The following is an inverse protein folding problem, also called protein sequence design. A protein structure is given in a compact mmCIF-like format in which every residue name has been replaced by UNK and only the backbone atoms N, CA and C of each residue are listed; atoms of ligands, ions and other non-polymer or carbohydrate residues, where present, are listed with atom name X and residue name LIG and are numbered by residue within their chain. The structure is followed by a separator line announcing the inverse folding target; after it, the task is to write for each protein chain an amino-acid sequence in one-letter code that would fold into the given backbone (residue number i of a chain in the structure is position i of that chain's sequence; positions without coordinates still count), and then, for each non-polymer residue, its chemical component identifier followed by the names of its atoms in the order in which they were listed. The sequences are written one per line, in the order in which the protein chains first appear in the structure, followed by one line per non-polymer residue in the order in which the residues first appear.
data_IF_693021969145
#
_entry.id   IF_693021969145
#
_cell.length_a   1.000
_cell.length_b   1.000
_cell.length_c   1.000
_cell.angle_alpha   90.00
_cell.angle_beta   90.00
_cell.angle_gamma   90.00
#
_symmetry.space_group_name_H-M   'P 1'
#
loop_
_entity.id
_entity.type
_entity.pdbx_description
1 polymer ?
#
# COMPACT_ATOMS: atom_id res chain seq x y z
N UNK A 1 -8.16 -17.29 -0.26
CA UNK A 1 -6.55 -16.47 -0.19
C UNK A 1 -6.87 -16.08 1.33
N UNK A 2 -5.47 -16.18 2.00
CA UNK A 2 -5.15 -15.57 3.37
C UNK A 2 -5.15 -14.14 3.04
N UNK A 3 -5.12 -12.58 4.07
CA UNK A 3 -4.36 -11.34 4.15
C UNK A 3 -3.79 -10.93 5.30
N UNK A 4 -2.75 -10.34 5.63
CA UNK A 4 -2.28 -10.62 6.47
C UNK A 4 -1.33 -9.15 6.15
N UNK A 5 -1.91 -8.28 7.20
CA UNK A 5 -0.54 -7.18 7.64
C UNK A 5 -0.30 -7.11 8.46
N UNK A 6 1.40 -6.08 8.34
CA UNK A 6 2.63 -7.06 9.38
C UNK A 6 3.03 -5.66 8.92
N UNK A 7 3.52 -5.06 10.08
CA UNK A 7 4.60 -4.10 10.67
C UNK A 7 5.73 -4.31 10.25
N UNK A 8 7.07 -3.41 9.77
CA UNK A 8 8.45 -4.17 9.50
C UNK A 8 8.88 -2.63 10.23
N UNK A 9 9.97 -3.09 11.63
CA UNK A 9 10.35 -2.03 12.34
C UNK A 9 11.77 -2.06 11.92
N UNK A 10 12.30 -0.89 11.92
CA UNK A 10 13.91 -0.85 11.87
C UNK A 10 14.43 -1.34 13.32
N UNK A 11 15.55 -1.21 13.27
CA UNK A 11 16.61 -1.19 14.53
C UNK A 11 16.36 -0.23 15.67
N UNK A 12 16.01 1.06 15.51
CA UNK A 12 15.69 2.02 16.16
C UNK A 12 14.43 2.12 16.90
N UNK A 13 13.37 1.05 16.47
CA UNK A 13 11.88 0.81 16.63
C UNK A 13 11.04 1.62 16.31
N UNK A 14 11.08 2.38 14.43
CA UNK A 14 10.34 3.31 14.34
C UNK A 14 9.84 1.65 12.86
N UNK A 15 8.51 2.03 12.57
CA UNK A 15 7.95 1.40 11.58
C UNK A 15 8.42 1.96 10.41
N UNK A 16 9.38 1.23 9.86
CA UNK A 16 9.55 1.40 8.16
C UNK A 16 8.72 1.58 7.14
N UNK A 17 7.82 0.42 7.10
CA UNK A 17 6.87 -0.08 6.51
C UNK A 17 5.87 -0.62 7.12
N UNK A 18 4.59 -0.81 6.90
CA UNK A 18 3.71 -1.67 6.92
C UNK A 18 3.26 -2.54 5.30
N UNK A 19 3.43 -3.86 5.82
CA UNK A 19 3.25 -4.66 4.80
C UNK A 19 1.85 -5.43 4.82
N UNK A 20 1.25 -5.21 3.12
CA UNK A 20 0.30 -6.51 3.54
C UNK A 20 0.60 -7.24 2.06
N UNK A 21 0.43 -9.04 2.67
CA UNK A 21 0.87 -9.68 2.28
C UNK A 21 -0.57 -10.46 2.29
N UNK A 22 -0.44 -11.47 0.46
CA UNK A 22 -1.49 -11.99 0.40
C UNK A 22 -1.08 -13.35 -0.05
N UNK A 23 -1.82 -14.55 0.67
CA UNK A 23 -0.89 -16.27 0.17
C UNK A 23 -2.38 -16.91 -0.61
N UNK A 24 -1.62 -17.73 -1.32
CA UNK A 24 -2.72 -18.39 -1.70
C UNK A 24 -2.62 -19.93 -0.82
N UNK A 25 -4.34 -20.36 -0.77
CA UNK A 25 -4.74 -21.08 0.57
C UNK A 25 -4.01 -22.12 0.51
N UNK A 26 -4.34 -22.95 -0.49
CA UNK A 26 -3.76 -24.27 -1.07
C UNK A 26 -1.99 -24.53 -1.10
N UNK A 27 -1.52 -23.37 -1.69
CA UNK A 27 0.34 -23.89 -1.55
C UNK A 27 1.02 -22.80 -0.74
N UNK A 28 0.07 -21.64 0.13
CA UNK A 28 0.90 -21.19 0.65
C UNK A 28 1.56 -19.94 0.23
N UNK A 29 1.94 -20.26 -0.74
CA UNK A 29 2.91 -19.17 -1.52
C UNK A 29 2.45 -18.00 -1.26
N UNK A 30 3.48 -16.51 -1.56
CA UNK A 30 2.89 -15.29 -1.12
C UNK A 30 2.77 -15.01 -2.97
N UNK A 31 1.44 -14.65 -3.39
CA UNK A 31 0.92 -14.53 -4.65
C UNK A 31 0.89 -12.52 -4.88
N UNK A 32 0.87 -11.51 -3.63
CA UNK A 32 0.99 -10.56 -3.53
C UNK A 32 1.79 -10.03 -2.15
N UNK A 33 2.31 -8.78 -2.31
CA UNK A 33 3.31 -8.15 -1.31
C UNK A 33 3.30 -6.70 -1.68
N UNK A 34 2.59 -5.64 -0.84
CA UNK A 34 2.96 -4.64 -0.78
C UNK A 34 3.16 -3.76 0.54
N UNK A 35 4.32 -3.02 0.21
CA UNK A 35 4.60 -2.21 1.12
C UNK A 35 4.07 -0.36 1.17
N UNK A 36 3.69 -0.54 2.45
CA UNK A 36 3.09 1.12 2.68
C UNK A 36 4.20 1.88 3.53
N UNK A 37 4.53 2.95 3.27
CA UNK A 37 5.13 3.79 3.84
C UNK A 37 4.95 5.61 3.94
N UNK A 38 5.20 6.63 4.19
CA UNK A 38 5.12 8.04 3.71
C UNK A 38 6.11 8.34 3.21
N UNK A 39 6.10 9.38 2.27
CA UNK A 39 7.19 9.70 1.67
C UNK A 39 7.01 11.57 1.19
N UNK A 40 7.85 12.16 1.04
CA UNK A 40 7.85 13.87 0.45
C UNK A 40 8.50 13.80 -0.79
N UNK A 41 7.54 13.51 -1.75
CA UNK A 41 8.41 13.79 -2.92
C UNK A 41 8.41 15.66 -2.79
N UNK A 42 9.60 16.01 -3.90
CA UNK A 42 9.51 17.20 -3.93
C UNK A 42 8.17 18.18 -4.51
N UNK A 43 8.23 19.23 -4.07
CA UNK A 43 7.04 20.15 -4.27
C UNK A 43 5.91 19.98 -3.98
N UNK A 44 5.42 18.68 -3.12
CA UNK A 44 4.35 17.93 -2.45
C UNK A 44 4.89 17.86 -0.52
N UNK A 45 3.48 18.15 -0.25
CA UNK A 45 3.43 17.38 1.01
C UNK A 45 3.29 15.89 1.45
N UNK A 46 3.42 15.41 2.50
CA UNK A 46 3.56 14.17 2.82
C UNK A 46 2.26 13.20 2.07
N UNK A 47 2.89 12.54 1.51
CA UNK A 47 2.16 11.18 0.27
C UNK A 47 2.37 10.15 0.94
N UNK A 48 1.00 9.14 0.77
CA UNK A 48 0.83 8.06 0.74
C UNK A 48 1.95 6.88 -0.30
N UNK A 49 3.13 6.20 0.05
CA UNK A 49 4.02 5.22 -0.35
C UNK A 49 3.42 4.03 -0.39
N UNK A 50 3.32 3.59 -1.92
CA UNK A 50 2.70 1.98 -1.59
C UNK A 50 4.13 1.45 -2.82
N UNK A 51 4.89 0.48 -2.22
CA UNK A 51 5.62 -0.56 -3.16
C UNK A 51 5.39 -1.60 -3.27
N UNK A 52 5.35 -1.96 -4.68
CA UNK A 52 4.78 -3.57 -4.99
C UNK A 52 6.05 -4.53 -5.48
N UNK A 53 7.15 -4.87 -5.32
CA UNK A 53 8.01 -5.73 -5.37
C UNK A 53 7.82 -6.71 -6.95
N UNK A 54 8.40 -6.51 -7.76
CA UNK A 54 8.03 -7.13 -9.21
C UNK A 54 9.76 -7.97 -9.46
N UNK A 55 9.56 -8.79 -10.68
CA UNK A 55 11.24 -9.21 -11.10
C UNK A 55 11.85 -7.99 -11.34
N UNK A 56 12.72 -7.98 -10.60
CA UNK A 56 14.01 -6.76 -11.34
C UNK A 56 13.73 -5.39 -11.05
N UNK A 57 12.38 -5.06 -9.65
CA UNK A 57 12.60 -3.86 -9.43
C UNK A 57 10.71 -3.84 -8.68
N UNK A 58 10.32 -2.44 -9.11
CA UNK A 58 9.18 -2.51 -8.05
C UNK A 58 8.29 -1.47 -8.81
N UNK A 59 7.05 -1.45 -8.83
CA UNK A 59 6.04 -0.79 -8.93
C UNK A 59 5.88 0.28 -7.58
N UNK A 60 6.13 1.41 -7.97
CA UNK A 60 5.42 2.87 -6.72
C UNK A 60 4.91 3.57 -7.17
N UNK A 61 3.55 3.45 -5.97
CA UNK A 61 2.72 4.99 -6.35
C UNK A 61 2.68 5.80 -4.88
N UNK A 62 2.97 6.93 -5.60
CA UNK A 62 2.84 8.34 -4.39
C UNK A 62 1.44 8.77 -4.93
N UNK A 63 0.87 8.90 -3.62
CA UNK A 63 -0.95 9.12 -3.39
C UNK A 63 -0.82 10.11 -2.69
N UNK A 64 -1.06 11.21 -3.01
CA UNK A 64 -1.45 12.79 -2.38
C UNK A 64 -2.47 12.38 -1.72
N UNK A 65 -2.92 12.78 -0.43
CA UNK A 65 -3.95 12.85 0.41
C UNK A 65 -4.73 14.35 0.48
N UNK A 66 -6.16 13.91 0.21
CA UNK A 66 -6.56 15.04 0.44
C UNK A 66 -7.61 14.71 0.82
N UNK A 67 -8.25 15.67 2.47
CA UNK A 67 -9.33 15.74 2.99
C UNK A 67 -10.69 16.04 2.62
N UNK A 68 -11.53 15.64 2.27
CA UNK A 68 -12.75 16.00 2.13
C UNK A 68 -13.62 17.22 2.88
N UNK A 69 -14.55 17.80 2.21
CA UNK A 69 -15.86 18.48 3.44
C UNK A 69 -16.44 17.40 4.03
N UNK A 70 -17.14 16.54 3.54
CA UNK A 70 -17.99 15.35 4.01
C UNK A 70 -17.09 14.56 5.09
N UNK A 71 -15.74 14.94 5.55
CA UNK A 71 -14.90 13.53 6.37
C UNK A 71 -14.14 12.55 5.57
N UNK A 72 -14.98 12.37 4.01
CA UNK A 72 -13.86 11.27 3.57
C UNK A 72 -12.42 11.74 2.78
N UNK A 73 -11.74 10.94 2.65
CA UNK A 73 -10.61 11.22 2.34
C UNK A 73 -10.01 10.56 0.97
N UNK A 74 -9.39 11.31 0.06
CA UNK A 74 -9.08 11.08 -1.51
C UNK A 74 -7.68 10.75 -1.13
N UNK A 75 -7.09 9.57 -1.93
CA UNK A 75 -5.52 9.43 -2.32
C UNK A 75 -5.53 9.70 -3.76
N UNK A 76 -4.97 10.49 -4.16
CA UNK A 76 -4.40 10.90 -5.72
C UNK A 76 -3.27 10.31 -6.32
N UNK A 77 -3.33 10.06 -6.89
CA UNK A 77 -1.69 9.66 -7.95
C UNK A 77 -2.26 10.23 -9.10
N UNK A 78 -1.93 11.25 -9.35
CA UNK A 78 -2.26 11.92 -10.78
C UNK A 78 -1.15 13.41 -11.38
N UNK A 79 -0.34 13.14 -10.87
CA UNK A 79 0.67 14.19 -11.56
C UNK A 79 1.15 14.15 -12.80
N UNK A 80 1.88 15.24 -13.12
CA UNK A 80 2.01 15.37 -15.01
C UNK A 80 3.25 15.45 -14.75
N UNK A 81 4.36 15.24 -13.98
CA UNK A 81 5.71 14.92 -14.05
C UNK A 81 6.48 14.34 -13.54
N UNK A 82 7.53 13.60 -13.40
CA UNK A 82 8.52 13.29 -13.11
C UNK A 82 8.71 13.84 -11.46
N UNK A 83 8.91 13.45 -9.86
CA UNK A 83 8.92 14.16 -8.71
C UNK A 83 7.44 14.17 -8.80
N UNK A 84 6.07 14.01 -9.52
CA UNK A 84 4.87 14.40 -9.14
C UNK A 84 4.20 13.28 -8.30
N UNK A 85 3.44 13.15 -7.61
CA UNK A 85 2.57 11.94 -6.62
C UNK A 85 2.10 11.27 -8.02
N UNK A 86 2.24 10.32 -8.09
CA UNK A 86 2.14 9.62 -9.60
C UNK A 86 3.01 7.73 -9.40
N UNK A 87 2.52 7.07 -10.63
CA UNK A 87 3.22 6.06 -10.72
C UNK A 87 4.27 5.58 -11.62
N UNK A 88 5.38 5.28 -10.28
CA UNK A 88 6.50 4.78 -11.28
C UNK A 88 7.10 3.73 -11.30
N UNK A 89 7.63 3.40 -12.82
CA UNK A 89 8.08 1.89 -12.33
C UNK A 89 9.75 2.16 -12.45
N UNK A 90 10.58 1.21 -11.42
CA UNK A 90 11.88 1.20 -11.17
C UNK A 90 12.33 -0.24 -11.51
N UNK A 91 13.04 -0.42 -12.42
CA UNK A 91 14.24 -1.39 -12.70
C UNK A 91 15.61 -1.34 -12.25
N UNK A 92 15.83 -2.19 -12.09
CA UNK A 92 17.59 -3.01 -12.05
C UNK A 92 18.05 -2.26 -13.35
N UNK A 93 19.15 -1.65 -13.64
CA UNK A 93 19.88 -1.32 -14.71
C UNK A 93 21.36 -1.66 -15.15
N UNK A 94 21.66 -2.61 -14.03
CA UNK A 94 22.79 -2.93 -14.02
C UNK A 94 23.77 -2.75 -12.53
N UNK A 95 25.17 -3.07 -12.35
CA UNK A 95 25.37 -2.55 -10.90
C UNK A 95 25.08 -1.35 -10.45
N UNK A 96 24.88 -1.57 -9.43
CA UNK A 96 24.44 -0.35 -8.70
C UNK A 96 23.67 0.70 -8.94
N UNK A 97 23.32 0.53 -10.21
CA UNK A 97 21.96 1.26 -11.54
C UNK A 97 20.16 0.92 -11.18
N UNK A 98 19.93 1.69 -11.21
CA UNK A 98 18.39 2.36 -11.13
C UNK A 98 17.81 2.83 -12.15
N UNK A 99 16.69 2.51 -13.22
CA UNK A 99 16.05 3.00 -14.36
C UNK A 99 14.66 3.63 -13.54
N UNK A 100 14.46 4.31 -13.68
CA UNK A 100 13.05 4.99 -12.52
C UNK A 100 12.40 5.62 -14.11
N UNK A 101 10.66 5.13 -14.31
CA UNK A 101 10.24 5.83 -15.34
C UNK A 101 8.69 6.25 -14.81
N UNK A 102 8.29 7.45 -14.99
CA UNK A 102 7.30 8.08 -14.52
C UNK A 102 6.27 7.57 -15.59
N UNK A 103 5.36 7.23 -15.08
CA UNK A 103 3.94 6.74 -15.83
C UNK A 103 2.91 7.81 -15.95
N UNK A 104 3.35 8.72 -16.87
CA UNK A 104 2.56 9.85 -16.41
C UNK A 104 0.78 9.36 -17.25
N UNK A 105 0.50 8.74 -18.00
CA UNK A 105 -0.84 8.63 -18.46
C UNK A 105 -1.69 7.48 -17.53
N UNK A 106 -0.89 6.97 -16.55
CA UNK A 106 -1.70 6.44 -15.38
C UNK A 106 -2.17 7.33 -14.38
N UNK A 107 -3.15 7.27 -14.07
CA UNK A 107 -3.70 7.96 -13.18
C UNK A 107 -4.87 7.45 -12.14
N UNK A 108 -4.31 7.50 -10.78
CA UNK A 108 -5.33 6.44 -9.80
C UNK A 108 -6.19 7.67 -8.74
N UNK A 109 -7.43 7.46 -8.23
CA UNK A 109 -7.59 7.91 -7.41
C UNK A 109 -8.72 7.47 -6.40
N UNK A 110 -8.21 6.73 -4.84
CA UNK A 110 -8.97 6.29 -4.04
C UNK A 110 -9.94 7.11 -3.33
N UNK A 111 -11.46 7.44 -3.27
CA UNK A 111 -11.99 7.60 -2.53
C UNK A 111 -12.28 7.03 -1.51
N UNK A 112 -12.47 7.46 -0.25
CA UNK A 112 -12.25 6.43 1.03
C UNK A 112 -13.58 7.09 1.98
N UNK A 113 -14.57 6.55 2.24
CA UNK A 113 -15.57 7.38 2.70
C UNK A 113 -15.34 6.16 4.34
N UNK A 114 -15.32 6.79 5.96
CA UNK A 114 -15.45 6.23 6.86
C UNK A 114 -16.71 5.80 6.94
N UNK A 115 -17.20 4.91 7.59
CA UNK A 115 -18.58 4.65 8.73
C UNK A 115 -18.49 4.49 9.69
N UNK A 116 -19.76 4.30 10.48
CA UNK A 116 -19.52 4.63 12.33
C UNK A 116 -19.48 3.36 12.89
N UNK A 117 -18.77 2.39 12.42
CA UNK A 117 -18.48 0.47 12.43
C UNK A 117 -17.18 0.77 12.57
N UNK A 118 -16.19 1.62 11.87
CA UNK A 118 -14.62 1.96 11.92
C UNK A 118 -14.18 1.18 10.14
N UNK A 119 -15.21 0.65 9.80
CA UNK A 119 -14.88 0.09 8.79
C UNK A 119 -15.20 1.07 7.34
N UNK A 120 -14.37 1.05 6.39
CA UNK A 120 -14.35 1.76 5.11
C UNK A 120 -14.89 1.52 3.62
N UNK A 121 -15.46 2.32 3.07
CA UNK A 121 -16.60 1.98 1.83
C UNK A 121 -15.04 3.44 0.60
N UNK A 122 -14.92 2.39 -0.48
CA UNK A 122 -14.13 2.92 -1.24
C UNK A 122 -14.48 2.53 -2.68
N UNK A 123 -14.37 4.05 -3.33
CA UNK A 123 -13.97 3.75 -5.12
C UNK A 123 -13.12 3.96 -5.39
N UNK A 124 -12.30 3.36 -6.10
CA UNK A 124 -11.31 3.10 -7.07
C UNK A 124 -11.19 3.42 -8.15
N UNK A 125 -10.65 4.53 -8.61
CA UNK A 125 -10.95 4.68 -10.37
C UNK A 125 -9.36 4.95 -10.53
N UNK A 126 -8.96 3.95 -12.22
CA UNK A 126 -8.08 3.81 -12.56
C UNK A 126 -7.90 4.38 -13.84
N UNK A 127 -7.46 5.34 -14.50
CA UNK A 127 -7.46 6.21 -15.94
C UNK A 127 -6.50 5.93 -16.74
N UNK A 128 -6.25 5.29 -17.72
CA UNK A 128 -5.19 5.14 -18.43
C UNK A 128 -5.29 6.58 -19.87
N UNK A 129 -4.80 7.32 -20.23
CA UNK A 129 -4.69 8.64 -21.59
C UNK A 129 -6.02 9.07 -20.95
N UNK A 130 -6.56 9.37 -19.98
CA UNK A 130 -8.12 10.01 -19.90
C UNK A 130 -9.33 9.07 -19.84
N UNK A 131 -8.92 7.84 -20.52
CA UNK A 131 -10.06 6.76 -20.53
C UNK A 131 -10.30 6.09 -19.00
N UNK A 132 -11.44 6.05 -18.48
CA UNK A 132 -11.39 4.93 -17.26
C UNK A 132 -11.56 3.23 -17.76
N UNK A 133 -10.80 3.09 -17.12
CA UNK A 133 -9.80 1.23 -17.62
C UNK A 133 -10.70 0.57 -16.25
N UNK A 134 -10.57 0.46 -14.90
CA UNK A 134 -11.12 0.31 -13.82
C UNK A 134 -12.12 1.02 -12.92
N UNK A 135 -12.77 0.95 -12.57
CA UNK A 135 -13.45 1.36 -11.55
C UNK A 135 -14.04 0.53 -10.27
N UNK A 136 -13.43 0.26 -9.53
CA UNK A 136 -13.54 -0.77 -8.31
C UNK A 136 -14.33 -0.06 -6.93
N UNK A 137 -15.64 -0.83 -6.89
CA UNK A 137 -16.18 -0.46 -5.48
C UNK A 137 -15.91 -1.61 -4.63
N UNK A 138 -15.55 -1.23 -2.94
CA UNK A 138 -14.93 -2.30 -2.45
C UNK A 138 -15.09 -1.31 -0.86
N UNK A 139 -15.56 -2.61 -0.13
CA UNK A 139 -15.69 -2.30 1.39
C UNK A 139 -14.73 -3.18 2.51
N UNK A 140 -13.80 -2.34 3.59
CA UNK A 140 -13.17 -2.60 4.07
C UNK A 140 -13.46 -2.78 5.74
N UNK A 141 -13.46 -3.56 6.35
CA UNK A 141 -13.70 -4.38 7.19
C UNK A 141 -12.65 -4.32 8.34
N UNK A 142 -12.61 -3.78 9.43
CA UNK A 142 -11.63 -3.91 10.79
C UNK A 142 -11.43 -5.88 10.87
N UNK A 143 -10.17 -6.24 11.02
CA UNK A 143 -10.00 -7.34 11.46
C UNK A 143 -10.52 -7.55 13.12
N UNK A 144 -10.99 -8.49 13.35
CA UNK A 144 -11.72 -8.56 14.62
C UNK A 144 -10.09 -9.55 15.30
N UNK A 145 -9.71 -8.62 15.91
CA UNK A 145 -8.90 -8.91 16.94
C UNK A 145 -8.75 -10.65 17.50
N UNK A 146 -8.88 -12.05 16.41
CA UNK A 146 -8.96 -12.88 16.99
C UNK A 146 -7.73 -12.85 18.09
N UNK A 147 -7.90 -13.16 19.61
CA UNK A 147 -7.03 -13.19 20.47
C UNK A 147 -5.96 -14.14 19.42
N UNK A 148 -4.35 -13.14 19.80
CA UNK A 148 -3.04 -14.05 19.42
C UNK A 148 -2.80 -14.39 21.08
N UNK A 149 -3.43 -15.69 21.74
CA UNK A 149 -3.27 -16.17 22.52
C UNK A 149 -1.42 -16.74 22.00
N UNK A 150 -1.04 -15.93 23.16
CA UNK A 150 0.65 -16.16 23.58
C UNK A 150 1.27 -17.53 23.87
N UNK A 151 1.42 -18.83 23.22
CA UNK A 151 2.19 -19.65 23.49
C UNK A 151 2.45 -19.66 25.24
N UNK A 152 1.51 -19.97 26.05
CA UNK A 152 2.07 -20.29 27.28
C UNK A 152 2.81 -20.85 27.29
N UNK A 153 3.90 -20.39 27.93
CA UNK A 153 5.92 -20.79 28.45
C UNK A 153 5.31 -22.12 29.18
N UNK A 154 5.87 -23.30 28.43
CA UNK A 154 5.28 -24.71 29.74
C UNK A 154 6.42 -24.30 30.33
N UNK A 155 5.93 -24.63 31.73
CA UNK A 155 6.21 -24.88 32.82
C UNK A 155 7.56 -26.14 32.91
N UNK A 156 8.74 -25.79 32.36
CA UNK A 156 9.75 -27.03 32.51
C UNK A 156 9.33 -27.04 34.25
N UNK A 157 9.21 -28.58 34.45
CA UNK A 157 9.00 -29.02 36.04
C UNK A 157 10.36 -29.59 36.05
N UNK A 158 11.04 -29.03 37.01
CA UNK A 158 12.14 -29.29 38.14
C UNK A 158 11.54 -30.02 39.01
N UNK A 159 11.77 -31.70 38.63
CA UNK A 159 12.47 -32.49 39.80
C UNK A 159 12.73 -33.65 38.95
#
# INVERSE_FOLDING_TARGET
MTSEVEQLVDQSGHVAFTSWLRRNLASGLVIYSGFYSTATPPGSGPCVKTVFPVVRGNATVLLRPEAQTDGSLKLISSGHRFGDPGFYRITEAGPGRIRVWYVRPLKEVFHVYPDVDGSVRTDHFVRWLGLSVLHLHYHITPVQEIQRAAPQAGHANRT
#
